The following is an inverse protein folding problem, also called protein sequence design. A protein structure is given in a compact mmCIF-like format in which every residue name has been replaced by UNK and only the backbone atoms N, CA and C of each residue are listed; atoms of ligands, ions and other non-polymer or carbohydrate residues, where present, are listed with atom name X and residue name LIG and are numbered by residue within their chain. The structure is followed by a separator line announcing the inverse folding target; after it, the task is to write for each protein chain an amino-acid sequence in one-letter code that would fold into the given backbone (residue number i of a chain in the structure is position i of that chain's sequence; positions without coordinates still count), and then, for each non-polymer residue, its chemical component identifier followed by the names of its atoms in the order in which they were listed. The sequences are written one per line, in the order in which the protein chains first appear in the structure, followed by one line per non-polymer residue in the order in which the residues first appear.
data_IF_063540194091
#
_entry.id   IF_063540194091
#
_cell.length_a   1.000
_cell.length_b   1.000
_cell.length_c   1.000
_cell.angle_alpha   90.00
_cell.angle_beta   90.00
_cell.angle_gamma   90.00
#
_symmetry.space_group_name_H-M   'P 1'
#
loop_
_entity.id
_entity.type
_entity.pdbx_description
1 polymer ?
#
# COMPACT_ATOMS: atom_id res chain seq x y z
N UNK A 1 8.94 -6.50 12.79
CA UNK A 1 7.55 -5.55 12.50
C UNK A 1 6.57 -6.04 11.68
N UNK A 2 5.35 -5.41 11.73
CA UNK A 2 4.61 -6.25 11.17
C UNK A 2 4.00 -4.75 9.89
N UNK A 3 3.64 -5.54 9.13
CA UNK A 3 2.77 -4.54 7.76
C UNK A 3 1.41 -5.45 7.95
N UNK A 4 0.32 -3.90 7.99
CA UNK A 4 -0.98 -3.90 8.14
C UNK A 4 -1.10 -3.95 6.41
N UNK A 5 -2.07 -4.81 6.35
CA UNK A 5 -2.77 -4.27 5.16
C UNK A 5 -4.36 -4.10 5.30
N UNK A 6 -5.23 -3.31 4.67
CA UNK A 6 -6.38 -3.08 4.76
C UNK A 6 -7.16 -2.94 3.72
N UNK A 7 -7.81 -4.08 3.67
CA UNK A 7 -8.68 -4.53 2.02
C UNK A 7 -9.76 -3.16 1.67
N UNK A 8 -10.87 -3.16 0.65
CA UNK A 8 -11.28 -2.02 0.21
C UNK A 8 -12.81 -2.28 1.56
N UNK A 9 -12.86 -3.29 1.40
CA UNK A 9 -14.04 -3.84 2.65
C UNK A 9 -14.00 -3.61 4.13
N UNK A 10 -13.00 -3.21 4.36
CA UNK A 10 -12.16 -2.60 5.69
C UNK A 10 -11.72 -3.65 6.32
N UNK A 11 -11.87 -5.03 6.04
CA UNK A 11 -10.69 -5.86 6.57
C UNK A 11 -9.37 -5.95 6.50
N UNK A 12 -8.87 -5.70 7.95
CA UNK A 12 -7.41 -6.00 8.11
C UNK A 12 -6.65 -7.04 8.85
N UNK A 13 -5.23 -7.04 7.95
CA UNK A 13 -4.99 -8.42 8.29
C UNK A 13 -3.35 -8.17 8.66
N UNK A 14 -2.17 -8.50 9.19
CA UNK A 14 -0.84 -8.24 9.54
C UNK A 14 -0.10 -9.13 9.30
N UNK A 15 0.73 -8.88 8.81
CA UNK A 15 2.27 -10.13 8.42
C UNK A 15 3.12 -9.56 8.96
N UNK A 16 4.34 -10.52 9.62
CA UNK A 16 5.50 -10.00 10.12
C UNK A 16 6.43 -9.85 9.12
N UNK A 17 6.95 -9.15 8.61
CA UNK A 17 8.40 -8.46 7.77
C UNK A 17 9.60 -7.90 8.20
N UNK A 18 10.73 -8.03 7.53
CA UNK A 18 11.98 -8.48 8.11
C UNK A 18 12.37 -7.02 7.63
N UNK A 19 12.33 -5.93 8.70
CA UNK A 19 12.40 -4.54 8.62
C UNK A 19 14.01 -4.33 8.20
N UNK A 20 15.00 -5.12 8.01
CA UNK A 20 16.12 -5.26 6.89
C UNK A 20 15.60 -5.99 5.56
N UNK A 21 14.68 -5.85 5.27
CA UNK A 21 14.55 -6.69 3.83
C UNK A 21 15.25 -5.14 3.02
N UNK A 22 15.94 -5.42 1.53
CA UNK A 22 15.54 -4.96 0.38
C UNK A 22 14.65 -3.97 0.16
N UNK A 23 13.58 -5.06 0.17
CA UNK A 23 12.31 -4.60 -0.68
C UNK A 23 11.72 -3.77 0.35
N UNK A 24 11.25 -4.03 1.84
CA UNK A 24 11.17 -2.92 2.75
C UNK A 24 11.76 -1.78 2.97
N UNK A 25 12.91 -1.82 2.78
CA UNK A 25 13.39 -0.39 2.85
C UNK A 25 13.40 0.26 1.28
N UNK A 26 13.49 0.02 0.18
CA UNK A 26 12.99 0.35 -1.08
C UNK A 26 11.28 1.02 -0.93
N UNK A 27 10.40 0.07 -0.51
CA UNK A 27 8.96 0.36 -0.44
C UNK A 27 9.36 1.66 0.66
N UNK A 28 9.35 1.53 1.57
CA UNK A 28 9.77 3.35 2.54
C UNK A 28 10.19 4.03 2.05
N UNK A 29 11.45 3.96 1.02
CA UNK A 29 12.01 5.33 0.26
C UNK A 29 11.29 5.71 -1.12
N UNK A 30 10.35 4.77 -1.82
CA UNK A 30 9.65 5.35 -2.65
C UNK A 30 8.29 5.78 -1.89
N UNK A 31 7.96 5.71 -0.96
CA UNK A 31 6.35 6.17 -0.64
C UNK A 31 6.67 7.94 -1.21
N UNK A 32 5.65 8.31 -1.53
CA UNK A 32 5.12 9.56 -2.23
C UNK A 32 4.16 10.08 -1.76
N UNK A 33 3.54 11.74 -1.71
CA UNK A 33 2.68 12.40 -1.66
C UNK A 33 1.64 12.16 -2.70
N UNK A 34 0.48 11.75 -2.50
CA UNK A 34 -0.52 11.80 -3.88
C UNK A 34 -1.82 12.53 -3.37
N UNK A 35 -2.39 12.77 -4.29
CA UNK A 35 -3.65 13.44 -4.35
C UNK A 35 -4.91 12.04 -4.57
N UNK A 36 -5.69 11.96 -3.67
CA UNK A 36 -7.25 11.23 -3.64
C UNK A 36 -8.35 11.93 -3.49
N UNK A 37 -8.89 11.82 -4.34
CA UNK A 37 -10.58 12.28 -4.19
C UNK A 37 -11.63 11.28 -3.15
N UNK A 38 -11.65 11.79 -2.36
CA UNK A 38 -12.44 11.44 -1.46
C UNK A 38 -14.30 11.66 -1.36
N UNK A 39 -15.09 11.21 -0.86
CA UNK A 39 -16.77 11.43 -0.92
C UNK A 39 -17.38 11.69 -2.26
N UNK A 40 -17.05 10.06 -3.05
CA UNK A 40 -17.49 10.21 -4.10
C UNK A 40 -17.55 11.45 -5.37
N UNK A 41 -15.82 12.13 -5.57
CA UNK A 41 -15.59 13.39 -5.96
C UNK A 41 -15.80 14.96 -5.02
N UNK A 42 -15.99 14.96 -3.92
CA UNK A 42 -16.22 16.21 -3.35
C UNK A 42 -15.08 16.84 -2.63
N UNK A 43 -14.30 16.02 -2.41
CA UNK A 43 -12.76 16.24 -1.47
C UNK A 43 -11.57 16.03 -2.43
N UNK A 44 -10.54 16.90 -2.51
CA UNK A 44 -9.56 16.21 -2.84
C UNK A 44 -8.39 16.43 -1.63
N UNK A 45 -7.90 15.19 -0.94
CA UNK A 45 -6.93 15.15 -0.09
C UNK A 45 -6.05 14.61 -0.31
N UNK A 46 -4.43 15.22 0.24
CA UNK A 46 -3.09 15.14 -0.14
C UNK A 46 -3.03 13.87 1.39
N UNK A 47 -2.79 12.60 0.36
CA UNK A 47 -2.47 11.56 1.11
C UNK A 47 -1.15 10.82 1.21
N UNK A 48 -0.36 10.41 2.01
CA UNK A 48 0.64 9.56 1.59
C UNK A 48 0.46 8.16 0.87
N UNK A 49 1.13 7.40 -0.03
CA UNK A 49 0.86 6.74 -0.88
C UNK A 49 2.18 5.75 -0.85
N UNK A 50 1.54 4.82 -1.34
CA UNK A 50 3.15 3.66 -1.77
C UNK A 50 2.64 2.88 -3.34
N UNK A 51 3.57 2.64 -4.27
CA UNK A 51 2.90 2.09 -5.31
C UNK A 51 2.65 0.16 -4.84
N UNK A 52 1.74 -0.42 -5.41
CA UNK A 52 1.27 -1.51 -5.51
C UNK A 52 2.20 -2.84 -5.76
N UNK A 53 3.39 -2.37 -6.96
CA UNK A 53 4.60 -3.05 -7.59
C UNK A 53 5.64 -3.41 -6.08
N UNK A 54 5.40 -2.22 -4.82
CA UNK A 54 6.94 -2.14 -4.29
C UNK A 54 6.00 -2.90 -2.71
N UNK A 55 4.93 -3.17 -2.52
CA UNK A 55 4.21 -3.56 -1.66
C UNK A 55 3.88 -4.42 -1.87
N UNK A 56 3.60 -5.31 -3.16
CA UNK A 56 3.59 -6.56 -3.55
C UNK A 56 5.21 -7.22 -3.33
N UNK A 57 5.96 -7.01 -3.61
CA UNK A 57 7.49 -7.24 -3.43
C UNK A 57 7.60 -7.27 -1.93
N UNK A 58 7.04 -6.61 -0.84
CA UNK A 58 7.00 -6.87 0.46
C UNK A 58 6.96 -8.19 1.10
N UNK A 59 5.03 -8.15 0.13
CA UNK A 59 4.62 -9.13 0.71
C UNK A 59 4.93 -10.68 0.65
N UNK A 60 6.04 -10.63 -0.82
CA UNK A 60 6.68 -11.91 -1.38
C UNK A 60 5.68 -13.12 -2.28
N UNK A 61 5.54 -14.11 -1.33
CA UNK A 61 4.49 -14.98 -1.53
C UNK A 61 2.99 -14.44 -1.65
N UNK A 62 2.61 -13.49 -0.73
CA UNK A 62 1.43 -13.32 -0.56
C UNK A 62 1.27 -11.92 -1.75
N UNK A 63 1.98 -11.42 -2.14
CA UNK A 63 1.89 -10.02 -3.33
C UNK A 63 0.93 -10.38 -4.26
N UNK A 64 0.51 -11.62 -4.47
CA UNK A 64 -0.69 -11.33 -5.61
C UNK A 64 -1.82 -10.65 -5.47
N UNK A 65 -2.28 -10.59 -3.95
CA UNK A 65 -3.39 -9.92 -3.61
C UNK A 65 -2.55 -8.52 -4.00
N UNK A 66 -2.07 -8.02 -4.03
CA UNK A 66 -1.94 -6.40 -4.26
C UNK A 66 -1.47 -6.54 -5.68
N UNK A 67 -0.75 -7.29 -6.35
CA UNK A 67 -0.69 -7.12 -8.02
C UNK A 67 -1.62 -7.53 -8.93
N UNK A 68 -1.86 -8.45 -8.77
CA UNK A 68 -3.33 -9.39 -9.29
C UNK A 68 -4.71 -8.75 -9.10
N UNK A 69 -5.27 -9.03 -7.84
CA UNK A 69 -6.34 -9.15 -6.91
C UNK A 69 -6.92 -7.80 -6.80
N UNK A 70 -5.46 -6.78 -6.70
CA UNK A 70 -5.83 -5.42 -6.27
C UNK A 70 -6.88 -5.32 -5.38
N UNK A 71 -6.63 -6.31 -4.27
CA UNK A 71 -7.63 -6.16 -3.15
C UNK A 71 -7.37 -5.10 -2.10
N UNK A 72 -6.18 -4.39 -1.69
CA UNK A 72 -5.75 -4.41 -0.81
C UNK A 72 -5.87 -2.31 -0.82
N UNK A 73 -6.68 -1.63 -0.02
CA UNK A 73 -6.67 -0.19 -0.12
C UNK A 73 -5.06 0.29 0.15
N UNK A 74 -4.63 0.17 1.86
CA UNK A 74 -4.20 0.77 2.45
C UNK A 74 -2.66 -0.40 3.28
N UNK A 75 -1.84 0.30 3.62
CA UNK A 75 -1.14 -0.52 3.85
C UNK A 75 -0.22 0.38 5.43
N UNK A 76 -0.32 -0.17 6.65
CA UNK A 76 0.26 0.82 7.85
C UNK A 76 1.49 -0.23 8.22
N UNK A 77 2.58 -0.04 8.51
CA UNK A 77 3.92 -0.79 9.05
C UNK A 77 4.34 -0.39 10.78
N UNK A 78 4.61 -1.07 11.34
CA UNK A 78 5.10 -1.08 12.90
C UNK A 78 3.49 -0.17 13.72
N UNK A 79 3.81 0.57 14.68
CA UNK A 79 2.84 0.86 15.40
C UNK A 79 2.23 2.14 15.33
N UNK A 80 2.62 2.58 14.04
CA UNK A 80 2.77 3.99 13.55
C UNK A 80 1.17 4.34 12.70
N UNK A 81 0.36 5.42 13.41
CA UNK A 81 -1.11 5.40 13.03
C UNK A 81 -1.18 5.93 11.77
N UNK A 82 -0.41 6.20 10.97
CA UNK A 82 -0.32 6.61 9.79
C UNK A 82 -0.65 5.75 8.87
N UNK A 83 -1.38 5.54 8.07
CA UNK A 83 -2.21 4.87 6.70
C UNK A 83 -1.27 5.55 5.39
N UNK A 84 -1.00 4.43 4.58
CA UNK A 84 -0.70 4.51 3.46
C UNK A 84 -1.57 4.33 2.27
N UNK A 85 -1.95 4.98 1.28
CA UNK A 85 -3.12 4.35 0.21
C UNK A 85 -1.48 3.83 -0.88
N UNK A 86 -2.78 2.64 -1.45
CA UNK A 86 -1.84 1.53 -2.55
C UNK A 86 -2.42 2.37 -3.91
N UNK A 87 -1.06 2.96 -4.65
CA UNK A 87 -1.54 3.14 -5.77
C UNK A 87 -1.34 2.00 -6.52
N UNK A 88 -2.33 1.99 -7.90
CA UNK A 88 -2.62 0.90 -8.57
C UNK A 88 -2.11 1.74 -9.48
N UNK A 89 -1.15 0.99 -9.98
CA UNK A 89 -0.75 1.78 -11.89
C UNK A 89 -1.57 0.80 -12.61
N UNK A 90 -2.21 1.79 -13.42
CA UNK A 90 -2.84 1.03 -14.61
C UNK A 90 -1.62 0.63 -15.51
N UNK A 91 -2.22 -0.73 -15.89
CA UNK A 91 -1.28 -1.70 -16.62
C UNK A 91 -1.62 -0.62 -18.32
N UNK A 92 -0.76 0.13 -18.60
CA UNK A 92 -0.68 0.85 -19.96
C UNK A 92 -1.98 1.02 -20.69
N UNK A 93 -1.62 3.07 -20.65
CA UNK A 93 -2.17 3.78 -21.50
C UNK A 93 -0.64 3.25 -22.63
N UNK A 94 -0.74 2.74 -23.55
CA UNK A 94 0.49 2.29 -24.38
C UNK A 94 0.00 3.38 -25.77
#
# INVERSE_FOLDING_TARGET
MDLHLREFDGITFGMSVEASSPAFRRMKRNVFTGEIVRCRGLFKQTVRCVRAADVAAVMGKAGWLVSEGRCMETIRWGNDDTEYYIIYEEEGEK
#
